data_IF_037891762705
#
_entry.id   IF_037891762705
#
_cell.length_a   1.000
_cell.length_b   1.000
_cell.length_c   1.000
_cell.angle_alpha   90.00
_cell.angle_beta   90.00
_cell.angle_gamma   90.00
#
_symmetry.space_group_name_H-M   'P 1'
#
loop_
_entity.id
_entity.type
_entity.pdbx_description
1 polymer ?
#
# COMPACT_ATOMS: atom_id res chain seq x y z
N UNK A 1 42.43 9.62 -33.38
CA UNK A 1 41.36 9.10 -32.46
C UNK A 1 40.49 10.35 -32.26
N UNK A 2 38.88 10.13 -31.99
CA UNK A 2 37.95 10.74 -31.27
C UNK A 2 37.69 9.69 -30.29
N UNK A 3 36.93 10.83 -29.06
CA UNK A 3 36.12 10.69 -27.37
C UNK A 3 35.04 10.77 -28.26
N UNK A 4 34.25 9.67 -27.43
CA UNK A 4 32.26 10.48 -27.65
C UNK A 4 32.30 9.93 -26.27
N UNK A 5 31.10 10.57 -25.98
CA UNK A 5 30.20 10.63 -24.20
C UNK A 5 28.54 11.07 -24.64
N UNK A 6 28.30 10.77 -24.26
CA UNK A 6 26.55 10.45 -24.23
C UNK A 6 26.24 10.56 -22.50
N UNK A 7 25.41 11.58 -21.83
CA UNK A 7 24.43 11.72 -20.68
C UNK A 7 23.16 12.51 -20.55
N UNK A 8 22.76 11.44 -19.74
CA UNK A 8 21.28 11.94 -19.63
C UNK A 8 20.81 11.71 -18.09
N UNK A 9 20.19 12.54 -17.55
CA UNK A 9 19.72 12.37 -16.60
C UNK A 9 18.03 13.40 -16.63
N UNK A 10 16.94 11.92 -16.14
CA UNK A 10 15.69 12.99 -16.32
C UNK A 10 14.90 12.49 -14.85
N UNK A 11 14.43 13.00 -14.36
CA UNK A 11 13.53 12.51 -13.32
C UNK A 11 11.82 13.67 -13.63
N UNK A 12 11.21 12.54 -13.38
CA UNK A 12 9.62 13.09 -13.57
C UNK A 12 8.63 12.45 -12.00
N UNK A 13 8.23 13.25 -11.81
CA UNK A 13 7.47 13.12 -10.72
C UNK A 13 5.35 13.57 -10.96
N UNK A 14 4.95 12.76 -10.52
CA UNK A 14 3.37 12.56 -10.85
C UNK A 14 2.89 12.07 -9.85
N UNK A 15 0.96 12.68 -9.69
CA UNK A 15 0.94 12.65 -8.11
C UNK A 15 -0.74 12.40 -8.70
N UNK A 16 -1.36 11.56 -8.91
CA UNK A 16 -2.86 11.42 -9.00
C UNK A 16 -3.78 11.35 -7.68
N UNK A 17 -5.09 12.18 -7.72
CA UNK A 17 -5.89 11.30 -6.95
C UNK A 17 -7.20 10.15 -7.36
N UNK A 18 -7.23 9.31 -6.52
CA UNK A 18 -8.12 8.13 -6.53
C UNK A 18 -9.03 8.29 -6.37
N UNK A 19 -10.31 7.72 -6.86
CA UNK A 19 -11.75 7.51 -5.95
C UNK A 19 -11.31 6.51 -4.48
N UNK A 20 -12.06 6.61 -4.13
CA UNK A 20 -12.55 5.98 -2.46
C UNK A 20 -12.45 4.54 -2.93
N UNK A 21 -11.77 3.75 -2.05
CA UNK A 21 -11.56 2.25 -2.41
C UNK A 21 -13.02 1.46 -1.96
N UNK A 22 -13.90 0.80 -3.01
CA UNK A 22 -14.88 0.04 -2.49
C UNK A 22 -14.59 -0.84 -1.60
N UNK A 23 -14.93 -0.50 -0.15
CA UNK A 23 -14.57 -1.81 1.00
C UNK A 23 -16.01 -2.61 0.84
N UNK A 24 -15.63 -3.53 1.28
CA UNK A 24 -17.08 -4.33 1.32
C UNK A 24 -16.49 -5.80 1.73
N UNK A 25 -17.53 -6.05 2.00
CA UNK A 25 -16.85 -7.95 2.63
C UNK A 25 -17.00 -9.00 1.70
N UNK A 26 -17.25 -8.13 0.73
CA UNK A 26 -17.41 -9.80 -0.66
C UNK A 26 -15.93 -9.02 -1.23
N UNK A 27 -14.99 -8.26 -0.81
CA UNK A 27 -13.64 -7.84 -1.60
C UNK A 27 -12.23 -8.12 -0.40
N UNK A 28 -13.36 -8.22 1.11
CA UNK A 28 -12.23 -8.37 2.39
C UNK A 28 -12.61 -9.54 3.00
N UNK A 29 -13.59 -10.16 2.65
CA UNK A 29 -13.66 -11.36 3.61
C UNK A 29 -14.55 -11.05 4.85
N UNK A 30 -13.94 -9.66 5.38
CA UNK A 30 -13.92 -8.98 6.65
C UNK A 30 -15.81 -9.37 7.07
N UNK A 31 -16.46 -9.86 7.91
CA UNK A 31 -17.69 -9.62 7.74
C UNK A 31 -17.83 -8.79 9.09
N UNK A 32 -19.28 -8.00 9.19
CA UNK A 32 -19.26 -7.07 10.64
C UNK A 32 -19.77 -8.21 11.48
N UNK A 33 -19.73 -8.41 12.86
CA UNK A 33 -19.58 -9.61 13.58
C UNK A 33 -20.98 -9.64 14.16
N UNK A 34 -22.01 -10.43 14.73
CA UNK A 34 -23.16 -10.73 15.15
C UNK A 34 -23.25 -10.01 16.15
N UNK A 35 -22.04 -9.84 16.62
CA UNK A 35 -21.55 -9.36 18.29
C UNK A 35 -21.83 -7.71 18.36
N UNK A 36 -21.65 -7.65 16.94
CA UNK A 36 -21.44 -5.77 17.05
C UNK A 36 -22.71 -5.20 17.54
N UNK A 37 -22.25 -3.86 18.00
CA UNK A 37 -23.42 -2.81 18.30
C UNK A 37 -24.01 -2.41 17.43
N UNK A 38 -23.09 -2.17 16.19
CA UNK A 38 -23.91 -1.83 14.63
C UNK A 38 -24.40 -2.85 13.95
N UNK A 39 -24.34 -4.17 14.54
CA UNK A 39 -25.24 -4.85 13.64
C UNK A 39 -26.75 -5.21 13.64
N UNK A 40 -27.69 -4.91 12.87
CA UNK A 40 -28.65 -4.53 12.83
C UNK A 40 -29.73 -6.19 13.58
N UNK A 41 -28.93 -7.31 12.80
CA UNK A 41 -29.51 -8.57 13.81
C UNK A 41 -28.67 -9.11 14.91
N UNK A 42 -28.43 -8.39 15.78
CA UNK A 42 -27.37 -8.57 16.80
C UNK A 42 -28.81 -8.93 18.23
N UNK A 43 -28.20 -10.25 18.73
CA UNK A 43 -29.27 -10.70 19.93
C UNK A 43 -29.79 -9.77 20.79
N UNK A 44 -28.72 -9.35 21.04
CA UNK A 44 -29.27 -8.04 22.31
C UNK A 44 -30.45 -7.18 22.00
N UNK A 45 -30.60 -7.05 20.86
CA UNK A 45 -31.52 -6.10 20.49
C UNK A 45 -32.72 -7.26 19.24
N UNK A 46 -32.93 -7.96 19.78
CA UNK A 46 -33.85 -8.95 19.14
C UNK A 46 -33.44 -9.97 18.08
N UNK A 47 -32.31 -9.83 17.22
CA UNK A 47 -32.17 -10.25 15.97
C UNK A 47 -31.77 -11.94 16.00
N UNK A 48 -30.96 -12.58 15.64
CA UNK A 48 -30.81 -13.60 15.15
C UNK A 48 -28.69 -13.99 15.03
N UNK A 49 -28.30 -12.94 15.48
CA UNK A 49 -26.87 -12.56 15.97
C UNK A 49 -25.95 -13.38 14.72
N UNK A 50 -26.61 -13.46 13.15
CA UNK A 50 -25.61 -13.26 12.66
C UNK A 50 -24.26 -12.26 11.92
N UNK A 51 -23.17 -13.05 11.57
CA UNK A 51 -22.34 -11.97 11.23
C UNK A 51 -23.19 -11.35 9.23
N UNK A 52 -22.98 -10.45 8.92
CA UNK A 52 -23.44 -9.21 8.17
C UNK A 52 -22.22 -9.12 7.38
N UNK A 53 -23.19 -9.52 5.51
CA UNK A 53 -21.92 -8.30 4.73
C UNK A 53 -22.30 -6.78 5.00
N UNK A 54 -21.14 -6.29 4.74
CA UNK A 54 -21.63 -4.53 4.77
C UNK A 54 -20.47 -4.27 3.21
N UNK A 55 -21.09 -2.52 2.75
CA UNK A 55 -20.36 -2.11 1.66
C UNK A 55 -20.21 -0.76 2.29
N UNK A 56 -18.88 0.12 2.30
CA UNK A 56 -18.65 1.35 2.50
C UNK A 56 -17.70 1.81 1.77
N UNK A 57 -18.03 2.88 1.00
CA UNK A 57 -16.83 3.62 0.12
C UNK A 57 -16.12 4.77 0.87
N UNK A 58 -15.12 4.72 1.46
CA UNK A 58 -14.32 5.90 1.86
C UNK A 58 -13.83 6.77 1.29
N UNK A 59 -14.96 8.44 1.43
CA UNK A 59 -14.71 9.28 1.27
C UNK A 59 -13.88 10.67 1.93
N UNK A 60 -13.91 10.10 3.24
CA UNK A 60 -13.28 10.85 4.30
C UNK A 60 -11.96 11.41 4.32
N UNK A 61 -11.14 10.25 3.86
CA UNK A 61 -9.20 10.79 3.29
C UNK A 61 -9.30 10.77 1.79
N UNK A 62 -8.39 11.87 1.24
CA UNK A 62 -7.90 11.51 -0.19
C UNK A 62 -7.18 10.29 -0.33
N UNK A 63 -7.65 9.43 -1.24
CA UNK A 63 -6.72 8.59 -2.21
C UNK A 63 -6.00 9.00 -2.62
N UNK A 64 -4.23 8.83 -3.10
CA UNK A 64 -3.12 9.32 -3.12
C UNK A 64 -2.09 8.14 -3.96
N UNK A 65 -2.06 8.48 -5.27
CA UNK A 65 -0.92 7.76 -5.83
C UNK A 65 0.38 8.73 -6.19
N UNK A 66 1.53 8.45 -5.94
CA UNK A 66 2.50 9.02 -6.53
C UNK A 66 3.60 8.24 -7.21
N UNK A 67 4.28 8.62 -7.82
CA UNK A 67 5.17 7.88 -9.29
C UNK A 67 6.62 8.98 -8.96
N UNK A 68 7.54 8.71 -8.79
CA UNK A 68 8.91 9.41 -9.03
C UNK A 68 9.64 8.08 -9.72
N UNK A 69 10.10 9.07 -11.06
CA UNK A 69 10.71 7.84 -12.10
C UNK A 69 11.98 8.86 -12.34
N UNK A 70 13.27 8.14 -12.07
CA UNK A 70 14.23 8.60 -12.32
C UNK A 70 15.18 7.69 -13.59
N UNK A 71 15.29 8.19 -14.43
CA UNK A 71 16.41 7.61 -15.79
C UNK A 71 17.92 8.37 -15.54
N UNK A 72 18.52 8.02 -15.44
CA UNK A 72 20.27 7.68 -16.11
C UNK A 72 20.80 7.37 -17.07
N UNK A 73 21.53 7.75 -17.95
CA UNK A 73 22.00 6.81 -19.12
C UNK A 73 23.72 8.07 -18.61
N UNK A 74 24.85 7.02 -19.09
CA UNK A 74 25.73 7.88 -19.25
C UNK A 74 26.37 6.30 -20.48
N UNK A 75 27.42 7.05 -21.35
CA UNK A 75 27.87 6.21 -22.59
C UNK A 75 29.05 7.19 -22.49
N UNK A 76 29.94 5.91 -22.44
CA UNK A 76 31.73 6.81 -23.01
C UNK A 76 32.22 5.71 -24.12
N UNK A 77 33.00 6.17 -25.18
CA UNK A 77 33.69 5.08 -26.26
C UNK A 77 34.79 6.22 -27.28
N UNK A 78 35.67 5.68 -27.45
CA UNK A 78 36.90 5.73 -27.82
C UNK A 78 36.62 5.29 -29.18
N UNK A 79 37.29 5.98 -30.43
CA UNK A 79 37.51 5.42 -31.27
C UNK A 79 38.52 6.03 -32.49
N UNK A 80 39.11 5.43 -33.29
CA UNK A 80 40.62 5.76 -34.15
C UNK A 80 40.63 4.84 -35.40
N UNK A 81 41.33 5.32 -35.67
CA UNK A 81 42.34 4.58 -37.04
C UNK A 81 43.75 4.86 -36.90
N UNK A 82 43.94 3.61 -37.73
CA UNK A 82 45.48 3.35 -37.74
C UNK A 82 45.98 2.44 -39.17
N UNK A 83 46.84 2.99 -39.58
CA UNK A 83 47.75 2.71 -41.12
C UNK A 83 48.61 1.76 -40.44
N UNK A 84 48.75 0.07 -41.43
CA UNK A 84 49.71 -0.72 -41.22
C UNK A 84 49.84 -1.71 -42.48
N UNK A 85 50.82 -1.80 -42.79
CA UNK A 85 51.12 -2.20 -44.10
C UNK A 85 50.29 -1.86 -45.32
N UNK A 86 50.47 -0.81 -45.29
CA UNK A 86 49.53 0.20 -46.43
C UNK A 86 47.98 0.01 -46.16
N UNK A 87 47.46 -0.60 -45.31
CA UNK A 87 45.52 -0.82 -44.98
C UNK A 87 45.61 -0.25 -44.14
N UNK A 88 44.24 0.76 -43.82
CA UNK A 88 43.50 1.37 -42.95
C UNK A 88 43.03 0.28 -42.28
N UNK A 89 43.43 0.36 -40.74
CA UNK A 89 42.00 -0.30 -39.97
C UNK A 89 41.82 1.08 -38.78
N UNK A 90 40.44 0.58 -38.80
CA UNK A 90 39.75 1.33 -37.53
C UNK A 90 39.05 0.59 -36.20
N UNK A 91 38.93 1.10 -34.99
CA UNK A 91 38.45 0.46 -34.09
C UNK A 91 37.73 1.40 -33.53
N UNK A 92 36.48 0.52 -32.56
CA UNK A 92 36.01 1.35 -31.48
C UNK A 92 35.82 0.33 -30.39
N UNK A 93 35.60 1.60 -28.77
CA UNK A 93 35.39 0.43 -27.85
C UNK A 93 34.72 1.35 -27.10
N UNK A 94 33.41 0.49 -26.23
CA UNK A 94 32.22 1.65 -25.77
C UNK A 94 32.16 1.08 -24.21
N UNK A 95 31.63 1.69 -23.37
CA UNK A 95 30.62 1.45 -21.90
C UNK A 95 29.24 2.41 -21.85
N UNK A 96 28.29 1.63 -21.89
CA UNK A 96 27.01 1.78 -22.06
C UNK A 96 26.29 1.53 -20.24
N UNK A 97 26.15 2.72 -19.47
CA UNK A 97 25.16 2.33 -17.89
C UNK A 97 23.97 2.81 -18.42
N UNK A 98 22.85 2.26 -17.92
CA UNK A 98 21.51 2.88 -18.34
C UNK A 98 20.66 2.05 -17.02
N UNK A 99 20.01 2.94 -15.96
CA UNK A 99 19.74 3.11 -14.44
C UNK A 99 18.24 3.68 -14.97
N UNK A 100 17.11 2.80 -14.69
CA UNK A 100 15.68 3.18 -14.05
C UNK A 100 15.68 3.18 -12.89
N UNK A 101 14.78 3.89 -11.98
CA UNK A 101 14.40 3.78 -10.46
C UNK A 101 12.84 4.15 -10.76
N UNK A 102 12.12 3.57 -10.12
CA UNK A 102 10.69 4.05 -9.82
C UNK A 102 10.39 3.35 -8.76
N UNK A 103 9.69 4.82 -8.13
CA UNK A 103 9.28 4.48 -6.64
C UNK A 103 8.01 4.69 -6.65
N UNK A 104 7.01 3.84 -6.59
CA UNK A 104 5.86 4.29 -6.50
C UNK A 104 5.08 4.41 -5.16
N UNK A 105 4.19 5.31 -4.76
CA UNK A 105 3.52 5.79 -3.24
C UNK A 105 2.18 5.39 -3.20
N UNK A 106 1.55 4.80 -2.69
CA UNK A 106 0.27 4.80 -2.21
C UNK A 106 -0.29 5.14 -0.98
N UNK A 107 -1.29 6.25 -0.67
CA UNK A 107 -1.60 6.66 0.41
C UNK A 107 -3.54 6.73 0.35
N UNK A 108 -4.05 6.51 1.44
CA UNK A 108 -5.23 6.08 1.98
C UNK A 108 -6.44 4.92 1.80
N UNK A 109 -5.26 3.71 1.70
CA UNK A 109 -5.71 2.45 1.46
C UNK A 109 -6.14 2.32 3.38
N UNK A 110 -6.72 1.07 3.56
CA UNK A 110 -7.12 0.77 4.65
C UNK A 110 -6.66 -0.08 5.14
N UNK A 111 -5.84 -0.31 6.25
CA UNK A 111 -5.57 -1.32 7.11
C UNK A 111 -6.21 -2.00 7.47
N UNK A 112 -6.39 -3.68 6.94
CA UNK A 112 -7.16 -4.63 7.10
C UNK A 112 -7.12 -5.45 8.13
N UNK A 113 -6.00 -5.48 9.43
CA UNK A 113 -6.09 -5.63 10.16
C UNK A 113 -6.77 -5.32 11.26
N UNK A 114 -6.94 -3.51 11.26
CA UNK A 114 -7.84 -2.58 12.08
C UNK A 114 -8.74 -3.23 11.24
N UNK A 115 -9.37 -2.56 10.57
CA UNK A 115 -10.89 -3.10 9.92
C UNK A 115 -11.22 -3.87 10.38
N UNK A 116 -10.83 -5.09 10.44
CA UNK A 116 -11.08 -6.63 11.30
C UNK A 116 -11.17 -6.52 12.77
N UNK A 117 -10.19 -5.91 13.11
CA UNK A 117 -10.58 -5.06 14.64
C UNK A 117 -12.02 -4.57 15.32
N UNK A 118 -11.56 -3.39 14.24
CA UNK A 118 -13.11 -2.25 14.03
C UNK A 118 -14.15 -3.19 13.90
N UNK A 119 -14.41 -4.14 13.43
CA UNK A 119 -15.75 -4.97 12.88
C UNK A 119 -16.37 -5.86 13.66
N UNK A 120 -15.34 -6.12 14.76
CA UNK A 120 -15.47 -7.17 15.09
C UNK A 120 -16.42 -6.84 16.51
N UNK A 121 -16.79 -8.04 17.27
CA UNK A 121 -17.56 -7.73 18.51
C UNK A 121 -17.90 -6.10 19.13
N UNK A 122 -18.33 -5.85 19.27
CA UNK A 122 -18.64 -4.29 20.07
C UNK A 122 -20.00 -3.77 20.87
N UNK A 123 -19.80 -3.29 21.95
CA UNK A 123 -21.33 -2.86 22.93
C UNK A 123 -20.99 -1.69 23.58
N UNK A 124 -21.72 -1.18 23.82
CA UNK A 124 -21.85 0.09 24.80
C UNK A 124 -21.62 -0.46 26.16
N UNK A 125 -20.44 0.51 27.29
CA UNK A 125 -20.26 -0.31 28.47
C UNK A 125 -20.34 1.61 29.02
N UNK A 126 -20.82 1.49 30.62
CA UNK A 126 -21.21 3.06 30.86
C UNK A 126 -21.66 3.88 29.86
N UNK A 127 -22.22 4.09 29.06
CA UNK A 127 -22.37 4.90 27.63
C UNK A 127 -21.31 5.16 26.92
N UNK A 128 -20.36 4.61 26.81
CA UNK A 128 -19.25 4.48 26.05
C UNK A 128 -19.13 3.04 25.31
N UNK A 129 -18.95 3.49 23.65
CA UNK A 129 -19.05 2.29 23.15
C UNK A 129 -17.56 1.34 23.13
N UNK A 130 -17.30 0.60 23.55
CA UNK A 130 -16.15 -0.51 23.52
C UNK A 130 -16.52 -1.28 22.69
N UNK A 131 -15.13 -1.81 21.51
CA UNK A 131 -14.76 -2.58 20.73
C UNK A 131 -14.24 -4.03 21.91
N UNK A 132 -14.63 -5.33 21.72
CA UNK A 132 -13.83 -6.43 22.11
C UNK A 132 -12.92 -7.10 20.76
N UNK A 133 -11.61 -6.48 21.30
CA UNK A 133 -10.94 -7.43 20.48
C UNK A 133 -10.66 -9.10 21.15
N UNK A 134 -10.91 -9.88 20.48
CA UNK A 134 -10.47 -11.31 20.52
C UNK A 134 -9.11 -11.13 20.40
N UNK A 135 -8.52 -11.21 21.55
CA UNK A 135 -6.72 -11.19 21.83
C UNK A 135 -5.86 -12.15 20.33
N UNK A 136 -5.42 -11.73 20.02
CA UNK A 136 -4.56 -12.79 19.12
C UNK A 136 -3.60 -12.97 19.73
N UNK A 137 -3.19 -14.65 19.97
CA UNK A 137 -2.60 -15.06 21.11
C UNK A 137 -1.25 -14.62 20.66
N UNK A 138 -0.60 -13.76 19.96
CA UNK A 138 0.89 -13.76 19.34
C UNK A 138 1.53 -12.36 19.50
N UNK A 139 0.85 -11.12 19.96
CA UNK A 139 1.40 -9.72 20.38
C UNK A 139 1.91 -9.43 21.43
N UNK A 140 3.49 -9.36 21.63
CA UNK A 140 3.53 -9.19 22.88
C UNK A 140 2.35 -7.30 23.73
N UNK A 141 2.64 -7.18 24.99
CA UNK A 141 1.57 -6.23 25.82
C UNK A 141 1.30 -4.92 25.68
N UNK A 142 2.17 -4.53 24.74
CA UNK A 142 1.82 -2.98 24.62
C UNK A 142 0.95 -2.64 23.19
N UNK A 143 -0.50 -2.60 23.04
CA UNK A 143 -0.82 -1.78 22.73
C UNK A 143 -2.50 -1.97 22.91
N UNK A 144 -2.21 -0.45 24.07
CA UNK A 144 -3.40 0.19 24.31
C UNK A 144 -4.68 0.20 24.25
N UNK A 145 -5.82 -0.19 25.90
CA UNK A 145 -6.55 -0.41 25.88
C UNK A 145 -7.76 0.34 25.17
N UNK A 146 -8.91 -0.28 24.60
CA UNK A 146 -10.00 0.23 24.46
C UNK A 146 -11.14 -1.05 25.53
N UNK A 147 -10.94 -1.06 26.82
CA UNK A 147 -11.47 -1.87 27.53
C UNK A 147 -12.92 -1.70 27.78
N UNK A 148 -13.62 -2.90 27.27
CA UNK A 148 -14.02 -3.09 28.31
C UNK A 148 -13.84 -5.06 28.28
N UNK A 149 -14.49 -5.79 29.01
CA UNK A 149 -14.46 -6.99 29.59
C UNK A 149 -15.63 -8.19 29.37
N UNK A 150 -16.16 -8.40 28.13
CA UNK A 150 -17.17 -9.34 28.31
C UNK A 150 -17.54 -9.58 29.86
N UNK A 151 -18.84 -9.66 30.07
CA UNK A 151 -19.54 -9.99 31.51
C UNK A 151 -19.71 -12.03 31.51
N UNK A 152 -18.62 -12.63 31.63
CA UNK A 152 -19.12 -14.10 31.31
C UNK A 152 -20.73 -14.30 31.98
N UNK A 153 -21.46 -14.98 31.08
CA UNK A 153 -23.09 -15.37 32.03
C UNK A 153 -22.55 -16.57 32.40
#
# INVERSE_FOLDING_TARGET
MRFKFDGLYNRRQSSQQLAGFPLASVNTGILLSGDSYYNPYNSAYGGDGRDVGWSHRLTAFARTYQQDVKTSHVYTGLEGDFQFADRQFSWDVGFAHNQTDQTETQYGDVNLLNLSNALGASGIVNGTLCAWTVAVPSLPAACRLIRCRRPVA
#
